data_IF_701325474981
#
_entry.id   IF_701325474981
#
_cell.length_a   1.000
_cell.length_b   1.000
_cell.length_c   1.000
_cell.angle_alpha   90.00
_cell.angle_beta   90.00
_cell.angle_gamma   90.00
#
_symmetry.space_group_name_H-M   'P 1'
#
loop_
_entity.id
_entity.type
_entity.pdbx_description
1 polymer ?
#
# COMPACT_ATOMS: atom_id res chain seq x y z
N UNK A 1 -2.67 -26.43 10.67
CA UNK A 1 -2.09 -25.25 10.58
C UNK A 1 -0.49 -24.86 10.51
N UNK A 2 0.38 -24.45 9.54
CA UNK A 2 0.91 -24.34 9.49
C UNK A 2 1.08 -22.25 9.40
N UNK A 3 2.01 -22.01 10.32
CA UNK A 3 2.52 -21.03 9.86
C UNK A 3 4.29 -20.73 8.61
N UNK A 4 3.85 -19.86 7.73
CA UNK A 4 4.17 -19.45 6.50
C UNK A 4 4.65 -17.92 6.20
N UNK A 5 4.21 -17.04 6.84
CA UNK A 5 4.71 -15.69 7.18
C UNK A 5 4.86 -15.01 8.13
N UNK A 6 5.55 -14.19 8.85
CA UNK A 6 5.45 -13.50 9.88
C UNK A 6 5.51 -12.41 9.40
N UNK A 7 4.99 -11.49 10.15
CA UNK A 7 5.39 -9.92 9.97
C UNK A 7 5.95 -9.43 11.41
N UNK A 8 7.00 -8.44 11.14
CA UNK A 8 7.55 -7.80 12.38
C UNK A 8 7.97 -6.76 12.44
N UNK A 9 8.07 -6.04 13.87
CA UNK A 9 8.51 -4.55 13.50
C UNK A 9 9.73 -4.31 13.79
N UNK A 10 10.46 -2.78 13.78
CA UNK A 10 11.14 -2.39 13.56
C UNK A 10 12.39 -2.60 14.60
N UNK A 11 11.92 -3.75 15.49
CA UNK A 11 13.11 -4.50 16.77
C UNK A 11 13.15 -5.55 16.54
N UNK A 12 12.31 -6.14 15.34
CA UNK A 12 12.03 -7.55 15.29
C UNK A 12 10.93 -8.54 16.01
N UNK A 13 10.43 -7.69 17.09
CA UNK A 13 9.29 -8.53 17.33
C UNK A 13 8.14 -8.59 16.13
N UNK A 14 7.72 -10.27 16.99
CA UNK A 14 6.41 -10.65 15.73
C UNK A 14 5.70 -9.70 15.73
N UNK A 15 4.51 -9.54 14.93
CA UNK A 15 3.13 -8.82 14.94
C UNK A 15 2.20 -9.84 14.78
N UNK A 16 2.15 -10.67 13.26
CA UNK A 16 1.34 -11.04 12.75
C UNK A 16 2.26 -12.25 12.16
N UNK A 17 1.02 -12.96 12.05
CA UNK A 17 1.46 -14.67 11.52
C UNK A 17 0.59 -14.86 10.17
N UNK A 18 0.81 -15.46 9.21
CA UNK A 18 -0.25 -15.67 8.30
C UNK A 18 0.24 -17.16 8.26
N UNK A 19 -1.43 -18.24 8.28
CA UNK A 19 -1.23 -19.51 7.81
C UNK A 19 -0.93 -20.07 6.32
N UNK A 20 -0.66 -21.43 5.96
CA UNK A 20 -0.98 -21.78 4.64
C UNK A 20 -2.44 -21.77 4.16
N UNK A 21 -3.29 -21.46 5.03
CA UNK A 21 -4.67 -21.27 4.60
C UNK A 21 -4.91 -19.54 4.54
N UNK A 22 -3.60 -19.04 4.36
CA UNK A 22 -3.69 -17.06 4.00
C UNK A 22 -4.92 -16.86 4.98
N UNK A 23 -4.89 -16.93 6.08
CA UNK A 23 -5.47 -16.65 7.35
C UNK A 23 -4.04 -15.57 8.07
N UNK A 24 -4.82 -14.45 9.02
CA UNK A 24 -3.68 -13.98 9.28
C UNK A 24 -3.81 -13.67 11.05
N UNK A 25 -3.05 -13.72 11.85
CA UNK A 25 -3.42 -13.59 13.30
C UNK A 25 -2.53 -12.78 13.41
N UNK A 26 -2.85 -11.97 14.90
CA UNK A 26 -2.46 -10.99 15.49
C UNK A 26 -1.62 -12.36 16.56
N UNK A 27 -0.83 -11.55 17.43
CA UNK A 27 -0.19 -12.56 18.34
C UNK A 27 -0.84 -13.12 19.21
N UNK A 28 -1.62 -12.09 19.99
CA UNK A 28 -2.23 -12.68 21.19
C UNK A 28 -3.03 -13.81 20.64
N UNK A 29 -4.00 -13.76 19.13
CA UNK A 29 -4.48 -14.85 18.90
C UNK A 29 -3.89 -16.23 18.06
N UNK A 30 -2.66 -15.56 17.55
CA UNK A 30 -1.34 -17.21 17.58
C UNK A 30 -1.23 -17.53 18.78
N UNK A 31 -1.09 -16.87 19.85
CA UNK A 31 -0.72 -17.74 20.85
C UNK A 31 -1.63 -18.64 21.46
N UNK A 32 -2.69 -18.19 21.60
CA UNK A 32 -4.39 -18.72 22.03
C UNK A 32 -4.38 -20.10 21.01
N UNK A 33 -3.95 -20.07 19.97
CA UNK A 33 -3.72 -21.00 18.60
C UNK A 33 -2.45 -22.05 19.11
N UNK A 34 -1.63 -21.91 19.54
CA UNK A 34 -0.46 -22.33 19.68
C UNK A 34 -0.77 -22.97 20.92
N UNK A 35 -1.35 -22.25 22.04
CA UNK A 35 -1.78 -23.22 23.17
C UNK A 35 -2.46 -23.91 22.93
N UNK A 36 -4.05 -24.02 22.10
CA UNK A 36 -5.27 -25.58 21.59
C UNK A 36 -4.20 -26.41 20.79
N UNK A 37 -2.87 -26.41 20.69
CA UNK A 37 -2.73 -27.28 19.52
C UNK A 37 -2.34 -26.95 17.62
N UNK A 38 -3.27 -25.58 17.78
CA UNK A 38 -3.68 -25.77 16.53
C UNK A 38 -2.70 -25.20 15.11
N UNK A 39 -1.51 -24.72 15.67
CA UNK A 39 -0.47 -24.06 15.03
C UNK A 39 0.51 -25.44 15.17
N UNK A 40 0.81 -26.07 14.26
CA UNK A 40 1.89 -27.09 13.43
C UNK A 40 3.28 -26.26 14.01
N UNK A 41 4.05 -26.87 14.97
CA UNK A 41 5.79 -26.98 15.20
C UNK A 41 5.60 -25.15 15.84
N UNK A 42 4.57 -25.06 16.32
CA UNK A 42 5.10 -23.59 16.84
C UNK A 42 4.40 -23.82 18.51
N UNK A 43 5.47 -23.12 19.99
CA UNK A 43 4.93 -23.22 20.98
C UNK A 43 5.19 -21.96 21.67
N UNK A 44 4.19 -21.34 22.43
CA UNK A 44 4.59 -19.72 23.21
C UNK A 44 5.30 -20.46 24.17
N UNK A 45 6.50 -18.69 24.22
CA UNK A 45 7.23 -19.00 25.30
C UNK A 45 6.69 -17.70 26.37
N UNK A 46 6.62 -17.99 27.17
CA UNK A 46 7.01 -16.79 28.23
C UNK A 46 8.05 -16.22 28.93
N UNK A 47 8.00 -15.13 29.32
CA UNK A 47 8.98 -13.93 29.43
C UNK A 47 8.13 -12.98 30.63
N UNK A 48 9.52 -12.21 31.50
CA UNK A 48 8.31 -11.58 32.16
C UNK A 48 8.24 -9.66 31.78
N UNK A 49 8.65 -9.81 30.30
CA UNK A 49 8.28 -8.75 29.57
C UNK A 49 6.97 -8.98 28.64
N UNK A 50 6.37 -10.65 28.58
CA UNK A 50 5.50 -10.91 27.32
C UNK A 50 5.30 -12.13 27.12
N UNK A 51 4.80 -12.70 26.03
CA UNK A 51 5.05 -13.99 24.95
C UNK A 51 4.83 -13.50 24.02
N UNK A 52 5.88 -14.70 23.74
CA UNK A 52 6.37 -14.74 22.15
C UNK A 52 6.21 -16.24 21.66
N UNK A 53 6.11 -16.52 20.31
CA UNK A 53 6.15 -17.56 19.46
C UNK A 53 7.58 -18.05 19.35
N UNK A 54 7.78 -19.42 19.20
CA UNK A 54 9.07 -20.03 18.43
C UNK A 54 9.01 -21.47 18.35
N UNK A 55 9.39 -21.48 17.06
CA UNK A 55 9.66 -22.99 16.54
C UNK A 55 10.16 -23.98 17.34
N UNK A 56 9.40 -25.32 16.96
CA UNK A 56 10.07 -26.10 17.68
C UNK A 56 11.62 -26.70 17.35
N UNK A 57 12.48 -27.39 18.23
CA UNK A 57 13.45 -27.37 17.61
C UNK A 57 13.66 -29.08 16.79
N UNK A 58 15.08 -28.83 15.75
CA UNK A 58 15.09 -29.70 14.41
C UNK A 58 14.27 -29.62 13.91
N UNK A 59 13.83 -28.15 13.28
CA UNK A 59 12.62 -28.25 11.95
C UNK A 59 13.96 -27.54 11.07
N UNK A 60 13.81 -27.79 9.65
CA UNK A 60 14.43 -27.00 9.05
C UNK A 60 14.51 -26.00 8.52
N UNK A 61 15.64 -25.51 8.54
CA UNK A 61 15.80 -23.33 8.66
C UNK A 61 14.48 -22.56 8.04
N UNK A 62 14.11 -23.24 7.05
CA UNK A 62 12.89 -22.80 5.70
C UNK A 62 11.58 -22.62 6.82
N UNK A 63 11.60 -23.41 7.63
CA UNK A 63 10.51 -23.23 8.47
C UNK A 63 10.70 -22.80 9.70
N UNK A 64 11.67 -22.46 10.19
CA UNK A 64 12.18 -21.48 11.20
C UNK A 64 10.93 -20.23 10.96
N UNK A 65 10.23 -20.06 12.16
CA UNK A 65 9.81 -18.28 12.10
C UNK A 65 10.62 -17.26 11.68
N UNK A 66 11.67 -17.42 12.19
CA UNK A 66 12.80 -16.39 11.85
C UNK A 66 13.79 -16.13 10.38
N UNK A 67 13.52 -17.68 9.58
CA UNK A 67 13.51 -17.45 8.28
C UNK A 67 12.29 -17.34 7.25
N UNK A 68 10.80 -17.22 7.88
CA UNK A 68 9.88 -16.17 7.58
C UNK A 68 9.09 -15.44 7.94
N UNK A 69 9.94 -14.64 8.68
CA UNK A 69 9.79 -13.51 9.00
C UNK A 69 9.98 -12.23 8.73
N UNK A 70 9.46 -11.57 8.20
CA UNK A 70 10.18 -9.95 7.35
C UNK A 70 9.54 -9.22 8.26
N UNK A 71 10.25 -8.09 7.86
CA UNK A 71 9.85 -6.70 8.58
C UNK A 71 8.33 -6.04 7.84
N UNK A 72 8.06 -5.58 8.64
CA UNK A 72 6.80 -4.79 8.70
C UNK A 72 6.62 -3.84 7.09
N UNK A 73 7.96 -3.02 7.55
CA UNK A 73 8.74 -1.82 7.09
C UNK A 73 8.60 -2.13 5.08
N UNK A 74 9.29 -4.17 5.36
CA UNK A 74 9.53 -4.52 3.87
C UNK A 74 7.84 -4.53 3.43
N UNK A 75 7.21 -5.12 4.14
CA UNK A 75 5.74 -5.37 3.50
C UNK A 75 5.18 -4.08 3.41
N UNK A 76 5.25 -3.45 3.42
CA UNK A 76 4.61 -1.57 3.11
C UNK A 76 5.38 -1.13 1.90
N UNK A 77 7.10 -1.62 1.96
CA UNK A 77 7.67 -1.05 0.69
C UNK A 77 7.33 -1.80 -0.36
N UNK A 78 7.07 -3.17 -0.23
CA UNK A 78 6.60 -4.16 -1.71
C UNK A 78 6.11 -3.42 -2.82
N UNK A 79 5.12 -2.52 -2.88
CA UNK A 79 4.20 -2.24 -3.29
C UNK A 79 4.83 -1.22 -4.71
N UNK A 80 6.10 -1.12 -4.20
CA UNK A 80 6.79 -0.42 -5.21
C UNK A 80 8.19 -1.37 -5.53
N UNK A 81 8.20 -2.07 -5.55
CA UNK A 81 9.51 -3.20 -5.84
C UNK A 81 8.55 -4.68 -5.45
N UNK A 82 7.81 -5.29 -6.81
CA UNK A 82 7.25 -6.64 -6.29
C UNK A 82 8.15 -7.32 -6.92
N UNK A 83 9.29 -7.41 -7.91
CA UNK A 83 10.15 -7.82 -8.07
C UNK A 83 11.25 -8.69 -6.75
N UNK A 84 11.84 -7.44 -6.12
CA UNK A 84 12.63 -7.59 -4.53
C UNK A 84 11.74 -8.40 -4.01
N UNK A 85 10.33 -8.22 -3.41
CA UNK A 85 9.36 -8.56 -2.26
C UNK A 85 9.73 -9.84 -2.85
N UNK A 86 8.80 -10.62 -3.78
CA UNK A 86 8.68 -11.59 -4.52
C UNK A 86 10.19 -12.77 -4.52
N UNK A 87 11.36 -11.93 -4.29
CA UNK A 87 12.47 -12.63 -4.44
C UNK A 87 13.03 -13.15 -2.67
N UNK A 88 12.14 -12.63 -2.00
CA UNK A 88 13.02 -12.86 -0.46
C UNK A 88 12.53 -14.07 -0.11
N UNK A 89 12.82 -15.03 0.71
CA UNK A 89 12.64 -16.27 1.15
C UNK A 89 11.92 -16.45 1.78
N UNK A 90 11.26 -15.17 2.57
CA UNK A 90 9.96 -15.13 3.83
C UNK A 90 8.48 -15.09 2.33
N UNK A 91 8.49 -15.06 1.63
CA UNK A 91 7.36 -14.83 0.44
C UNK A 91 7.53 -16.33 -0.37
N UNK A 92 8.61 -16.45 -0.44
CA UNK A 92 9.17 -17.83 -1.18
C UNK A 92 7.57 -18.69 -1.20
N UNK A 93 6.94 -19.18 -0.26
CA UNK A 93 6.12 -19.90 0.57
C UNK A 93 4.44 -19.47 0.70
N UNK A 94 4.70 -17.91 0.81
CA UNK A 94 3.37 -17.19 0.60
C UNK A 94 2.43 -17.19 -0.67
N UNK A 95 3.96 -16.85 -1.71
CA UNK A 95 3.73 -16.36 -2.60
C UNK A 95 2.42 -17.00 -3.62
N UNK A 96 3.55 -18.73 -4.06
CA UNK A 96 2.22 -19.65 -4.36
C UNK A 96 0.96 -19.52 -3.72
N UNK A 97 1.10 -19.62 -2.71
CA UNK A 97 0.16 -20.18 -2.09
C UNK A 97 -1.39 -18.61 -2.07
N UNK A 98 -0.75 -17.59 -2.15
CA UNK A 98 -1.72 -16.42 -3.04
C UNK A 98 -2.14 -16.51 -4.66
N UNK A 99 -1.35 -17.13 -5.27
CA UNK A 99 -1.44 -17.34 -6.64
C UNK A 99 -2.50 -18.20 -6.75
N UNK A 100 -2.53 -19.31 -6.28
CA UNK A 100 -3.51 -20.32 -5.97
C UNK A 100 -4.55 -19.82 -5.86
N UNK A 101 -4.64 -19.17 -4.48
CA UNK A 101 -5.80 -18.89 -4.38
C UNK A 101 -6.56 -17.85 -4.95
N UNK A 102 -5.77 -17.27 -5.99
CA UNK A 102 -6.01 -16.06 -6.56
C UNK A 102 -7.23 -16.33 -8.08
N UNK A 103 -6.09 -17.91 -8.79
CA UNK A 103 -6.48 -18.64 -9.61
C UNK A 103 -7.86 -19.19 -9.26
N UNK A 104 -8.39 -19.70 -8.31
CA UNK A 104 -9.68 -20.59 -7.50
C UNK A 104 -10.25 -19.64 -7.61
N UNK A 105 -10.48 -18.20 -7.95
CA UNK A 105 -11.52 -17.13 -7.74
C UNK A 105 -11.60 -16.88 -8.98
N UNK A 106 -11.13 -17.51 -9.73
CA UNK A 106 -11.55 -17.05 -11.40
C UNK A 106 -11.45 -15.79 -12.44
N UNK A 107 -11.76 -16.02 -13.27
CA UNK A 107 -11.86 -14.59 -14.10
C UNK A 107 -10.72 -13.90 -14.49
N UNK A 108 -10.94 -12.38 -14.89
CA UNK A 108 -9.86 -11.71 -15.47
C UNK A 108 -8.89 -10.95 -14.57
N UNK A 109 -7.65 -11.23 -14.59
CA UNK A 109 -6.37 -10.33 -13.62
C UNK A 109 -5.94 -9.22 -14.27
N UNK A 110 -6.27 -7.78 -13.38
CA UNK A 110 -4.75 -7.42 -13.53
C UNK A 110 -3.29 -8.10 -13.08
N UNK A 111 -2.46 -7.63 -14.22
CA UNK A 111 -1.43 -8.38 -14.05
C UNK A 111 -0.41 -6.94 -13.90
N UNK A 112 0.83 -7.05 -13.64
CA UNK A 112 1.74 -5.88 -12.98
C UNK A 112 3.25 -6.91 -13.22
N UNK A 113 3.92 -6.46 -14.30
CA UNK A 113 5.12 -7.24 -14.88
C UNK A 113 4.51 -8.94 -15.51
N UNK A 114 4.75 -9.93 -14.53
CA UNK A 114 4.94 -11.40 -14.88
C UNK A 114 3.49 -11.50 -13.66
N UNK A 115 2.83 -10.80 -12.97
CA UNK A 115 2.52 -11.24 -11.62
C UNK A 115 0.92 -10.80 -11.76
N UNK A 116 0.00 -11.86 -11.65
CA UNK A 116 -1.12 -11.43 -11.81
C UNK A 116 -1.62 -11.26 -10.29
N UNK A 117 -1.91 -10.20 -9.72
CA UNK A 117 -1.76 -9.39 -8.35
C UNK A 117 -3.63 -9.34 -7.14
N UNK A 118 -4.55 -9.20 -8.13
CA UNK A 118 -5.79 -9.45 -8.33
C UNK A 118 -6.61 -9.40 -9.19
N UNK A 119 -7.93 -10.24 -8.84
CA UNK A 119 -8.78 -9.78 -9.82
C UNK A 119 -9.40 -8.90 -10.32
N UNK A 120 -9.80 -8.97 -11.50
CA UNK A 120 -10.79 -7.23 -12.07
C UNK A 120 -11.73 -6.89 -11.57
N UNK A 121 -12.59 -8.01 -11.02
CA UNK A 121 -13.41 -7.28 -10.38
C UNK A 121 -13.78 -7.61 -8.55
N UNK A 122 -12.75 -8.05 -7.68
CA UNK A 122 -12.31 -7.37 -6.71
C UNK A 122 -11.95 -5.78 -6.71
N UNK A 123 -11.00 -5.36 -7.48
CA UNK A 123 -10.47 -4.37 -7.69
C UNK A 123 -11.20 -3.00 -7.95
N UNK A 124 -12.37 -3.43 -8.92
CA UNK A 124 -13.59 -3.07 -9.01
C UNK A 124 -14.30 -2.44 -7.80
N UNK A 125 -15.04 -3.94 -7.21
CA UNK A 125 -15.23 -3.56 -5.88
C UNK A 125 -14.53 -2.89 -4.94
N UNK A 126 -13.76 -2.54 -5.05
CA UNK A 126 -12.63 -1.34 -3.74
C UNK A 126 -12.55 -0.20 -4.43
N UNK A 127 -12.80 -0.05 -6.04
CA UNK A 127 -12.55 1.14 -6.31
C UNK A 127 -14.26 2.01 -6.17
N UNK A 128 -15.15 1.22 -6.85
CA UNK A 128 -16.57 1.96 -7.50
C UNK A 128 -16.93 2.84 -5.98
N UNK A 129 -16.79 2.06 -4.57
CA UNK A 129 -17.98 3.05 -3.04
C UNK A 129 -17.14 4.21 -3.56
N UNK A 130 -15.91 4.67 -4.09
CA UNK A 130 -15.21 5.68 -4.45
C UNK A 130 -15.45 6.70 -5.55
N UNK A 131 -16.18 6.44 -6.45
CA UNK A 131 -16.15 7.12 -7.47
C UNK A 131 -16.44 8.77 -7.67
N UNK A 132 -17.65 8.82 -6.68
CA UNK A 132 -18.00 10.48 -5.94
C UNK A 132 -17.28 11.15 -5.71
N UNK A 133 -16.55 10.33 -4.73
CA UNK A 133 -14.80 10.90 -4.26
C UNK A 133 -13.37 11.24 -5.01
N UNK A 134 -13.75 10.44 -6.39
CA UNK A 134 -12.67 10.23 -7.61
C UNK A 134 -13.03 11.64 -7.89
N UNK A 135 -14.43 12.03 -8.57
CA UNK A 135 -15.31 12.93 -9.41
C UNK A 135 -14.90 14.48 -8.64
N UNK A 136 -14.97 14.50 -7.32
CA UNK A 136 -15.13 15.38 -6.88
C UNK A 136 -13.46 15.87 -6.57
N UNK A 137 -12.91 14.80 -6.08
CA UNK A 137 -11.58 15.30 -6.08
C UNK A 137 -10.67 16.50 -7.25
N UNK A 138 -11.18 15.07 -8.01
CA UNK A 138 -10.63 16.00 -9.73
C UNK A 138 -11.01 17.21 -9.88
N UNK A 139 -12.54 17.60 -10.09
CA UNK A 139 -12.96 18.26 -10.09
C UNK A 139 -12.22 19.57 -9.13
N UNK A 140 -12.68 19.67 -7.74
CA UNK A 140 -11.24 20.46 -7.10
C UNK A 140 -9.99 20.63 -7.66
N UNK A 141 -9.46 19.89 -8.32
CA UNK A 141 -7.92 19.85 -8.56
C UNK A 141 -7.56 20.20 -10.01
N UNK A 142 -8.53 20.23 -10.53
CA UNK A 142 -8.62 20.42 -11.98
C UNK A 142 -7.61 19.45 -12.88
N UNK A 143 -7.74 18.29 -12.20
CA UNK A 143 -7.01 16.92 -13.19
C UNK A 143 -8.27 15.99 -13.79
N UNK A 144 -7.83 15.11 -14.64
CA UNK A 144 -8.35 14.15 -15.20
C UNK A 144 -9.03 13.15 -13.89
N UNK A 145 -10.51 12.39 -13.87
CA UNK A 145 -10.80 11.70 -13.12
C UNK A 145 -10.47 10.63 -13.31
N UNK A 146 -10.00 10.11 -15.18
CA UNK A 146 -10.00 8.75 -15.00
C UNK A 146 -8.77 8.43 -14.66
N UNK A 147 -7.44 9.72 -14.94
CA UNK A 147 -6.32 9.29 -14.79
C UNK A 147 -6.23 9.19 -13.04
N UNK A 148 -6.62 9.89 -12.20
CA UNK A 148 -6.92 9.71 -11.11
C UNK A 148 -7.30 8.47 -10.22
N UNK A 149 -8.55 7.93 -11.58
CA UNK A 149 -8.69 6.76 -11.15
C UNK A 149 -7.93 5.75 -11.50
N UNK A 150 -7.36 5.68 -12.47
CA UNK A 150 -5.86 4.47 -13.22
C UNK A 150 -5.11 4.51 -11.94
N UNK A 151 -5.02 5.46 -11.19
CA UNK A 151 -3.46 5.51 -10.03
C UNK A 151 -4.23 4.96 -9.08
N UNK A 152 -5.39 5.56 -8.19
CA UNK A 152 -5.92 4.78 -7.59
C UNK A 152 -5.91 2.88 -8.05
N UNK A 153 -6.23 2.27 -9.18
CA UNK A 153 -6.42 1.28 -9.89
C UNK A 153 -5.11 0.60 -9.59
N UNK A 154 -4.12 1.20 -9.93
CA UNK A 154 -2.63 0.46 -9.34
C UNK A 154 -2.29 0.39 -7.88
N UNK A 155 -2.63 1.33 -6.97
CA UNK A 155 -2.07 1.45 -5.70
C UNK A 155 -3.34 0.20 -4.92
N UNK A 156 -4.20 0.17 -5.53
CA UNK A 156 -5.04 -1.36 -4.84
C UNK A 156 -4.39 -2.44 -5.67
N UNK A 157 -4.06 -2.71 -6.98
CA UNK A 157 -3.66 -3.86 -7.80
C UNK A 157 -2.26 -4.14 -6.65
N UNK A 158 -1.46 -3.13 -6.64
CA UNK A 158 0.13 -3.74 -6.10
C UNK A 158 -0.24 -3.52 -4.35
N UNK A 159 -1.43 -3.10 -4.02
CA UNK A 159 -1.27 -3.46 -2.42
C UNK A 159 -2.11 -4.93 -2.15
N UNK A 160 -2.66 -5.67 -3.08
CA UNK A 160 -3.74 -6.53 -2.97
C UNK A 160 -3.15 -7.50 -2.48
N UNK A 161 -1.75 -8.17 -2.46
CA UNK A 161 -1.32 -9.08 -2.18
C UNK A 161 -0.98 -9.05 -0.69
N UNK A 162 -0.66 -7.91 -0.62
CA UNK A 162 0.07 -7.47 1.48
C UNK A 162 -1.21 -7.34 1.89
N UNK A 163 -2.50 -6.94 1.97
CA UNK A 163 -3.50 -7.24 2.60
C UNK A 163 -3.54 -7.86 3.44
N UNK A 164 -3.65 -9.24 3.08
CA UNK A 164 -3.63 -10.50 4.42
C UNK A 164 -2.84 -9.96 5.43
N UNK A 165 -1.68 -9.73 5.43
CA UNK A 165 -0.48 -9.20 6.73
C UNK A 165 -0.97 -7.84 7.16
N UNK A 166 -1.21 -6.78 6.48
CA UNK A 166 -1.28 -5.20 6.32
C UNK A 166 -2.26 -4.83 7.53
N UNK A 167 -3.71 -5.41 7.12
CA UNK A 167 -4.98 -4.98 7.71
C UNK A 167 -5.00 -5.22 9.56
N UNK A 168 -4.53 -6.71 9.75
CA UNK A 168 -3.98 -6.79 10.96
C UNK A 168 -3.01 -6.33 11.76
N UNK A 169 -2.33 -5.90 10.83
CA UNK A 169 -0.91 -4.37 11.37
C UNK A 169 -1.61 -3.46 11.77
N UNK A 170 -2.85 -2.94 11.70
CA UNK A 170 -3.14 -1.79 11.96
C UNK A 170 -2.09 -0.51 12.06
N UNK A 171 -2.68 0.55 12.89
CA UNK A 171 -1.46 2.01 12.75
C UNK A 171 -0.40 1.17 13.58
N UNK A 172 0.22 0.39 13.98
CA UNK A 172 1.61 -0.07 14.29
C UNK A 172 2.88 0.61 13.45
N UNK A 173 3.03 0.95 12.76
CA UNK A 173 3.60 1.05 11.88
C UNK A 173 4.13 2.84 11.46
N UNK A 174 3.43 3.78 12.12
CA UNK A 174 3.38 5.57 12.22
C UNK A 174 4.35 6.21 12.12
N UNK A 175 5.65 5.29 12.24
CA UNK A 175 7.10 5.83 12.91
C UNK A 175 8.09 6.13 11.04
N UNK A 176 7.35 5.09 10.20
CA UNK A 176 7.94 5.34 9.09
C UNK A 176 7.28 6.20 7.88
N UNK A 177 7.99 6.63 6.78
CA UNK A 177 7.13 7.36 5.96
C UNK A 177 6.45 6.81 5.13
N UNK A 178 5.19 6.27 5.17
CA UNK A 178 4.38 4.93 5.07
C UNK A 178 3.62 5.87 4.27
N UNK A 179 3.33 4.64 3.02
CA UNK A 179 1.96 4.89 2.43
C UNK A 179 0.36 4.69 2.98
N UNK A 180 -0.34 5.56 2.86
CA UNK A 180 -1.54 5.19 3.61
C UNK A 180 -2.59 4.95 2.39
N UNK A 181 -3.93 4.72 2.83
CA UNK A 181 -5.01 4.77 2.71
C UNK A 181 -5.53 3.93 1.16
N UNK A 182 -6.42 4.07 0.31
CA UNK A 182 -6.73 3.33 -0.84
C UNK A 182 -5.84 4.23 -1.73
N UNK A 183 -5.40 5.33 -2.00
CA UNK A 183 -4.78 5.67 -3.41
C UNK A 183 -2.95 5.83 -2.93
N UNK A 184 -2.56 5.32 -1.64
CA UNK A 184 -1.31 4.71 -0.86
C UNK A 184 -0.54 6.68 -1.29
N UNK A 185 -0.82 7.43 -0.40
CA UNK A 185 -0.14 9.06 -0.36
C UNK A 185 0.88 8.13 0.60
N UNK A 186 2.04 8.79 0.47
CA UNK A 186 2.94 8.85 1.44
C UNK A 186 2.76 10.64 2.53
N UNK A 187 3.06 9.89 4.29
CA UNK A 187 2.65 11.11 4.90
C UNK A 187 3.61 12.05 4.46
N UNK A 188 4.68 12.17 3.98
CA UNK A 188 5.68 13.15 4.05
C UNK A 188 5.32 13.76 2.60
N UNK A 189 4.97 13.32 1.45
CA UNK A 189 3.93 13.85 0.40
C UNK A 189 2.84 14.69 0.69
N UNK A 190 1.94 13.80 1.91
CA UNK A 190 0.78 14.72 2.26
C UNK A 190 1.00 16.05 3.44
N UNK A 191 2.34 15.73 3.77
CA UNK A 191 2.83 17.03 4.75
C UNK A 191 3.07 18.37 3.53
N UNK A 192 3.88 17.95 2.48
CA UNK A 192 4.46 18.80 1.70
C UNK A 192 3.08 19.40 0.73
N UNK A 193 2.50 18.48 0.61
CA UNK A 193 1.16 19.25 -0.04
C UNK A 193 0.35 20.33 0.87
N UNK A 194 0.03 19.96 2.14
CA UNK A 194 -0.33 21.01 2.94
C UNK A 194 0.43 22.12 3.37
N UNK A 195 1.84 22.57 2.99
CA UNK A 195 2.75 23.19 3.37
C UNK A 195 2.64 24.14 2.19
N UNK A 196 2.30 23.39 1.22
CA UNK A 196 2.05 24.08 -0.17
C UNK A 196 0.99 24.86 -0.30
N UNK A 197 -0.33 24.69 0.43
CA UNK A 197 -1.37 24.45 0.18
C UNK A 197 -1.78 24.44 -0.65
N UNK A 198 -1.85 23.60 -1.35
CA UNK A 198 -2.77 22.38 -1.84
C UNK A 198 -4.11 22.07 -1.16
N UNK A 199 -3.80 21.06 -0.13
CA UNK A 199 -4.92 20.27 0.70
C UNK A 199 -4.65 20.46 2.14
N UNK A 200 -5.82 20.98 2.81
CA UNK A 200 -5.79 20.50 4.28
C UNK A 200 -7.20 19.83 4.62
N UNK A 201 -6.72 18.93 5.25
CA UNK A 201 -7.69 18.17 5.52
C UNK A 201 -8.91 18.28 7.01
N UNK A 202 -8.64 19.15 7.41
CA UNK A 202 -9.36 19.90 8.34
C UNK A 202 -8.65 21.17 8.49
N UNK A 203 -9.81 22.21 7.68
CA UNK A 203 -9.09 23.29 7.87
C UNK A 203 -9.22 24.62 9.06
N UNK A 204 -10.32 23.48 10.14
CA UNK A 204 -10.56 24.31 11.49
C UNK A 204 -9.05 24.33 12.66
N UNK A 205 -8.71 22.54 12.23
CA UNK A 205 -7.22 22.45 13.35
C UNK A 205 -6.19 23.28 12.31
N UNK A 206 -5.95 24.63 12.68
CA UNK A 206 -4.52 25.64 12.60
C UNK A 206 -3.30 25.14 12.09
N UNK A 207 -3.01 23.93 13.04
CA UNK A 207 -2.04 23.14 12.86
C UNK A 207 -1.50 22.46 11.72
N UNK A 208 -3.21 22.75 10.95
CA UNK A 208 -2.61 22.01 9.34
C UNK A 208 -2.60 23.05 8.56
N UNK A 209 -2.54 24.40 9.04
CA UNK A 209 -1.94 24.98 7.99
C UNK A 209 -0.88 25.19 7.12
N UNK A 210 -0.46 25.66 6.36
CA UNK A 210 1.26 25.98 5.34
C UNK A 210 1.76 26.62 6.49
N UNK A 211 1.62 27.24 8.06
CA UNK A 211 2.50 28.18 8.36
C UNK A 211 3.19 27.06 9.53
N UNK A 212 1.69 26.28 9.97
CA UNK A 212 2.11 25.34 11.25
C UNK A 212 2.47 23.93 11.31
N UNK A 213 2.19 23.29 9.70
CA UNK A 213 2.34 22.18 9.74
C UNK A 213 3.95 21.27 10.00
N UNK A 214 4.82 22.11 10.05
CA UNK A 214 6.15 21.21 10.53
C UNK A 214 6.20 20.92 12.02
N UNK A 215 5.20 21.78 12.71
CA UNK A 215 4.83 21.36 14.38
C UNK A 215 4.37 19.53 14.47
N UNK A 216 3.22 19.40 12.94
CA UNK A 216 2.60 18.23 13.23
C UNK A 216 3.60 16.63 12.75
N UNK A 217 3.51 15.76 13.43
CA UNK A 217 3.97 14.52 13.35
C UNK A 217 3.08 13.89 12.44
N UNK A 218 3.94 12.45 12.17
CA UNK A 218 3.25 11.77 11.17
C UNK A 218 1.98 11.07 11.54
N UNK A 219 2.03 10.77 12.90
CA UNK A 219 1.12 10.19 13.74
C UNK A 219 -0.40 10.77 13.71
N UNK A 220 -0.05 12.07 13.99
CA UNK A 220 -1.25 13.00 13.92
C UNK A 220 -1.91 13.24 12.70
N UNK A 221 -1.04 13.14 11.18
CA UNK A 221 -1.32 13.39 9.79
C UNK A 221 -2.58 11.86 9.95
N UNK A 222 -1.59 10.58 10.12
CA UNK A 222 -2.16 9.10 9.65
C UNK A 222 -3.82 9.06 9.79
N UNK A 223 -4.62 9.29 10.71
CA UNK A 223 -6.02 9.34 10.82
C UNK A 223 -7.08 10.21 9.57
N UNK A 224 -6.03 10.94 9.21
CA UNK A 224 -6.90 12.00 7.80
C UNK A 224 -6.38 11.03 6.72
N UNK A 225 -5.09 10.47 6.58
CA UNK A 225 -4.94 9.64 5.55
C UNK A 225 -5.88 8.47 4.96
N UNK A 226 -5.93 7.87 6.60
CA UNK A 226 -6.53 6.84 6.26
C UNK A 226 -7.88 6.19 5.89
N UNK A 227 -8.74 7.81 6.02
CA UNK A 227 -9.90 8.14 5.74
C UNK A 227 -9.48 8.14 4.14
N UNK A 228 -10.57 7.21 3.08
CA UNK A 228 -11.06 7.13 1.94
C UNK A 228 -10.59 8.99 0.68
N UNK A 229 -11.54 9.39 1.43
CA UNK A 229 -11.75 10.85 1.10
C UNK A 229 -10.37 11.56 1.11
N UNK A 230 -9.73 11.80 2.19
CA UNK A 230 -8.96 12.60 2.20
C UNK A 230 -7.37 12.07 1.49
N UNK A 231 -7.20 10.49 1.38
CA UNK A 231 -6.20 9.76 0.46
C UNK A 231 -6.57 10.10 -0.85
N UNK A 232 -7.93 10.06 -1.46
CA UNK A 232 -8.32 10.83 -2.85
C UNK A 232 -7.97 12.44 -3.12
N UNK A 233 -7.88 12.67 -2.58
CA UNK A 233 -7.80 14.13 -2.42
C UNK A 233 -6.47 14.63 -2.26
N UNK A 234 -5.70 14.22 -1.61
CA UNK A 234 -4.43 13.78 -1.62
C UNK A 234 -3.39 13.58 -2.56
N UNK A 235 -4.10 12.44 -3.37
CA UNK A 235 -4.10 12.13 -4.96
C UNK A 235 -4.22 12.76 -5.69
N UNK A 236 -5.03 13.87 -5.74
CA UNK A 236 -5.39 14.91 -6.42
C UNK A 236 -4.39 15.99 -6.49
N UNK A 237 -4.22 16.32 -5.40
CA UNK A 237 -3.51 17.44 -5.30
C UNK A 237 -1.89 17.26 -5.44
N UNK A 238 -1.49 16.07 -5.15
CA UNK A 238 -0.35 15.53 -6.13
C UNK A 238 -0.38 15.45 -7.26
N UNK A 239 -0.98 15.14 -7.84
CA UNK A 239 -1.24 15.45 -9.68
C UNK A 239 -1.10 16.91 -9.65
N UNK A 240 -2.06 17.85 -9.23
CA UNK A 240 -1.95 19.01 -9.72
C UNK A 240 -0.45 19.60 -8.80
N UNK A 241 0.04 19.61 -7.84
CA UNK A 241 0.98 19.77 -8.13
C UNK A 241 2.32 19.71 -8.73
N UNK A 242 2.13 18.38 -9.12
CA UNK A 242 3.32 17.91 -10.23
C UNK A 242 3.18 18.87 -11.79
N UNK A 243 1.40 18.90 -12.00
CA UNK A 243 1.65 19.72 -13.07
C UNK A 243 1.60 21.37 -12.71
N UNK A 244 1.17 21.89 -12.14
CA UNK A 244 1.84 23.19 -11.13
C UNK A 244 3.56 23.11 -11.59
N UNK A 245 4.20 22.22 -10.95
CA UNK A 245 5.35 22.11 -10.65
C UNK A 245 6.35 22.55 -12.34
N UNK A 246 5.70 21.07 -12.97
CA UNK A 246 6.35 21.19 -14.45
C UNK A 246 6.08 21.85 -15.36
N UNK A 247 4.42 22.91 -15.51
CA UNK A 247 3.91 23.63 -16.36
C UNK A 247 4.73 24.23 -17.26
N UNK A 248 5.90 24.73 -16.65
CA UNK A 248 7.17 25.78 -17.46
C UNK A 248 7.99 25.18 -18.26
N UNK A 249 7.86 23.17 -18.35
CA UNK A 249 9.16 22.75 -19.28
C UNK A 249 8.44 22.18 -20.05
N UNK A 250 7.12 21.75 -19.64
CA UNK A 250 6.00 20.85 -20.05
C UNK A 250 4.83 21.01 -20.17
N UNK A 251 3.55 21.20 -20.61
CA UNK A 251 2.17 20.61 -20.50
C UNK A 251 1.88 19.11 -19.91
N UNK A 252 1.86 18.88 -18.67
CA UNK A 252 2.16 17.42 -18.29
C UNK A 252 0.26 17.25 -18.63
N UNK A 253 -0.79 18.02 -18.67
CA UNK A 253 -2.14 17.29 -19.19
C UNK A 253 -1.99 17.06 -20.39
N UNK A 254 -1.38 16.64 -21.38
CA UNK A 254 -1.33 15.80 -22.53
C UNK A 254 0.07 14.70 -22.34
N UNK A 255 0.18 15.01 -20.91
CA UNK A 255 1.21 13.47 -20.83
C UNK A 255 1.19 12.61 -19.48
N UNK A 256 -0.51 12.45 -19.47
CA UNK A 256 -0.73 11.31 -18.87
C UNK A 256 0.25 10.38 -18.42
N UNK A 257 0.78 9.28 -19.07
CA UNK A 257 1.99 8.50 -18.52
C UNK A 257 3.07 9.00 -18.12
N UNK A 258 3.08 10.82 -18.18
CA UNK A 258 4.56 11.18 -17.35
C UNK A 258 4.03 11.93 -15.70
N UNK A 259 2.50 11.98 -15.51
CA UNK A 259 1.62 12.58 -14.52
C UNK A 259 1.90 10.74 -13.65
N UNK A 260 1.95 9.86 -14.28
CA UNK A 260 1.52 9.04 -13.52
C UNK A 260 2.42 7.83 -12.88
N UNK A 261 3.57 8.32 -14.26
CA UNK A 261 5.54 7.64 -13.58
C UNK A 261 6.03 8.50 -12.17
N UNK A 262 5.30 10.44 -12.62
CA UNK A 262 6.13 10.91 -11.16
C UNK A 262 5.35 10.89 -10.42
N UNK A 263 4.30 10.44 -10.36
CA UNK A 263 3.19 10.13 -9.29
C UNK A 263 3.84 9.23 -7.99
N UNK A 264 4.65 8.12 -8.21
CA UNK A 264 4.99 6.90 -7.78
C UNK A 264 6.35 7.51 -7.36
N UNK A 265 7.11 7.80 -8.44
CA UNK A 265 8.53 8.44 -7.70
C UNK A 265 9.51 9.33 -6.52
N UNK A 266 10.33 9.18 -6.15
CA UNK A 266 10.73 10.02 -5.32
C UNK A 266 10.79 11.47 -6.08
N UNK A 267 10.67 13.07 -5.71
CA UNK A 267 10.69 14.41 -6.24
C UNK A 267 12.08 14.10 -7.09
N UNK A 268 11.36 14.83 -8.65
CA UNK A 268 12.47 15.05 -9.25
C UNK A 268 12.07 16.12 -10.21
N UNK A 269 13.11 17.03 -10.44
CA UNK A 269 13.07 18.33 -10.70
C UNK A 269 12.47 18.18 -12.32
N UNK A 270 11.96 18.84 -12.57
CA UNK A 270 11.38 19.64 -13.91
C UNK A 270 12.62 19.44 -15.09
N UNK A 271 12.29 18.93 -16.45
CA UNK A 271 13.06 18.81 -17.35
C UNK A 271 11.61 18.98 -18.64
N UNK A 272 12.44 19.32 -19.59
CA UNK A 272 12.25 19.76 -20.65
C UNK A 272 11.72 18.10 -21.57
N UNK A 273 12.17 17.24 -21.35
CA UNK A 273 12.18 16.35 -22.03
C UNK A 273 11.90 15.17 -21.07
N UNK A 274 10.95 15.07 -20.54
CA UNK A 274 10.35 13.62 -19.66
C UNK A 274 10.43 12.47 -20.59
N UNK A 275 10.47 11.73 -19.85
CA UNK A 275 10.61 9.93 -20.06
C UNK A 275 9.29 9.06 -18.82
N UNK A 276 8.39 8.34 -19.91
CA UNK A 276 7.78 7.42 -18.44
C UNK A 276 8.68 6.33 -18.36
N UNK A 277 8.07 5.87 -17.16
CA UNK A 277 8.37 4.24 -17.03
C UNK A 277 7.11 3.61 -17.29
N UNK A 278 7.57 1.86 -16.74
CA UNK A 278 6.31 0.94 -18.03
C UNK A 278 5.40 1.01 -16.82
N UNK A 279 5.75 1.36 -15.55
CA UNK A 279 4.21 1.80 -14.27
C UNK A 279 3.63 2.78 -14.93
N UNK A 280 3.69 4.04 -15.35
CA UNK A 280 3.18 5.21 -15.67
C UNK A 280 2.55 4.39 -17.08
N UNK A 281 3.44 4.00 -17.95
CA UNK A 281 2.23 3.82 -19.33
C UNK A 281 1.43 2.87 -18.92
N UNK A 282 1.53 1.95 -18.14
CA UNK A 282 0.30 1.01 -17.74
C UNK A 282 -0.45 1.73 -17.64
N UNK A 283 -0.64 2.54 -16.13
CA UNK A 283 -1.57 3.22 -15.60
C UNK A 283 -2.63 3.87 -16.82
N UNK A 284 -1.49 4.85 -17.63
CA UNK A 284 -2.04 5.99 -18.46
C UNK A 284 -2.87 4.99 -19.73
N UNK A 285 -2.19 4.57 -20.27
CA UNK A 285 -2.79 2.83 -21.16
C UNK A 285 -4.46 1.86 -20.49
N UNK A 286 -3.53 1.32 -19.54
CA UNK A 286 -4.39 -0.29 -19.63
C UNK A 286 -5.17 0.78 -18.40
N UNK A 287 -4.80 0.91 -17.42
CA UNK A 287 -5.78 1.38 -15.97
C UNK A 287 -6.42 2.32 -16.52
N UNK A 288 -6.34 3.32 -17.29
CA UNK A 288 -7.16 3.98 -17.41
C UNK A 288 -8.57 4.20 -18.17
N UNK A 289 -8.38 2.86 -19.00
CA UNK A 289 -9.28 2.16 -19.77
C UNK A 289 -10.26 1.69 -18.99
N UNK A 290 -9.53 1.20 -18.03
CA UNK A 290 -10.06 0.10 -16.76
C UNK A 290 -11.36 1.15 -15.88
N UNK A 291 -10.64 2.18 -15.54
CA UNK A 291 -11.19 3.50 -14.76
C UNK A 291 -12.16 4.12 -15.55
N UNK A 292 -12.10 4.30 -17.11
CA UNK A 292 -13.14 4.81 -17.53
C UNK A 292 -14.58 3.76 -17.77
N UNK A 293 -14.22 2.62 -17.61
CA UNK A 293 -15.31 1.79 -17.40
C UNK A 293 -15.97 1.70 -16.42
N UNK A 294 -15.23 1.40 -15.65
CA UNK A 294 -15.77 1.23 -14.16
C UNK A 294 -16.25 2.33 -12.93
N UNK A 295 -15.98 3.53 -13.46
CA UNK A 295 -16.12 4.42 -12.92
C UNK A 295 -17.64 5.67 -13.55
N UNK A 296 -18.37 4.50 -14.73
CA UNK A 296 -18.86 5.02 -15.44
C UNK A 296 -20.44 5.48 -14.43
#
# INVERSE_FOLDING_TARGET
MKIILVATDSRGKNLVFVTDTLRAYSLPEAVDLAKQGKLENIYPVHHDTGVYLRTKRGLPKKEQLDSISVSSYRIFSAPDDLHHAFSTQAFGTYWPLYKHALEEDGGTYIVIGDHALITMERARKKLQPHRDLIFAAAERFDVDPHLLGAIVIDEIARFAPWQIVTDPLGGHFLGANTSVGIAQVKIDTALGLIKKGYYNPNPRDSRLSPKNIQKITRQELYPYLKKPEHGIFFAAARMRDLIDEWKKFVDLNQRPEIIATLYHLPHRPPRTQPESNDRGLQIADEFYKLAKQWLR
#
